data_IF_577728973726
#
_entry.id   IF_577728973726
#
_cell.length_a   1.000
_cell.length_b   1.000
_cell.length_c   1.000
_cell.angle_alpha   90.00
_cell.angle_beta   90.00
_cell.angle_gamma   90.00
#
_symmetry.space_group_name_H-M   'P 1'
#
loop_
_entity.id
_entity.type
_entity.pdbx_description
1 polymer ?
#
# COMPACT_ATOMS: atom_id res chain seq x y z
N UNK A 1 -25.74 -2.28 -23.79
CA UNK A 1 -25.43 -1.31 -24.29
C UNK A 1 -24.50 -1.19 -25.57
N UNK A 2 -24.28 0.00 -25.87
CA UNK A 2 -22.89 0.29 -27.10
C UNK A 2 -21.66 -0.15 -26.64
N UNK A 3 -20.88 -0.61 -27.27
CA UNK A 3 -19.70 -0.91 -26.59
C UNK A 3 -18.83 -0.05 -25.94
N UNK A 4 -19.00 1.65 -26.41
CA UNK A 4 -18.32 2.20 -25.89
C UNK A 4 -19.18 3.34 -25.06
N UNK A 5 -20.01 2.73 -24.04
CA UNK A 5 -21.04 3.34 -22.80
C UNK A 5 -20.35 3.62 -22.28
N UNK A 6 -19.85 4.83 -21.08
CA UNK A 6 -18.92 5.38 -19.97
C UNK A 6 -20.01 5.67 -19.38
N UNK A 7 -20.46 5.06 -17.66
CA UNK A 7 -20.90 5.80 -16.74
C UNK A 7 -19.72 6.53 -16.18
N UNK A 8 -20.15 7.87 -15.97
CA UNK A 8 -19.26 9.03 -14.86
C UNK A 8 -20.08 9.23 -13.74
N UNK A 9 -19.34 8.80 -12.48
CA UNK A 9 -19.68 9.73 -11.03
C UNK A 9 -18.68 10.35 -11.00
N UNK A 10 -18.90 12.09 -10.62
CA UNK A 10 -17.78 12.71 -10.63
C UNK A 10 -18.45 13.75 -9.70
N UNK A 11 -17.04 14.95 -9.34
CA UNK A 11 -17.41 15.69 -8.17
C UNK A 11 -16.29 16.92 -8.43
N UNK A 12 -16.25 17.18 -10.04
CA UNK A 12 -15.80 18.36 -10.63
C UNK A 12 -16.00 19.72 -9.77
N UNK A 13 -17.40 20.00 -9.58
CA UNK A 13 -17.73 20.68 -9.62
C UNK A 13 -18.33 21.67 -8.08
N UNK A 14 -17.81 20.44 -6.61
CA UNK A 14 -18.97 20.65 -5.64
C UNK A 14 -18.40 21.30 -5.00
N UNK A 15 -18.69 21.64 -3.69
CA UNK A 15 -18.19 22.16 -2.25
C UNK A 15 -18.41 21.09 -1.16
N UNK A 16 -17.12 20.43 -1.19
CA UNK A 16 -16.70 19.51 -0.58
C UNK A 16 -16.86 18.25 -0.99
N UNK A 17 -16.21 16.90 0.50
CA UNK A 17 -16.41 15.74 -0.28
C UNK A 17 -17.68 15.06 -1.19
N UNK A 18 -18.14 14.76 -2.30
CA UNK A 18 -19.49 14.18 -2.70
C UNK A 18 -19.60 12.52 -2.58
N UNK A 19 -20.77 11.68 -1.70
CA UNK A 19 -21.18 10.98 -1.53
C UNK A 19 -21.96 10.30 -2.74
N UNK A 20 -21.73 9.25 -2.86
CA UNK A 20 -22.80 8.47 -4.00
C UNK A 20 -23.17 7.02 -3.48
N UNK A 21 -24.34 6.70 -2.78
CA UNK A 21 -24.97 5.47 -2.21
C UNK A 21 -25.53 4.51 -3.31
N UNK A 22 -24.97 3.48 -3.57
CA UNK A 22 -25.70 2.34 -4.48
C UNK A 22 -26.76 1.65 -4.05
N UNK A 23 -28.10 2.14 -4.07
CA UNK A 23 -29.06 1.30 -4.07
C UNK A 23 -29.27 -0.26 -4.30
N UNK A 24 -28.71 -0.53 -5.69
CA UNK A 24 -28.95 -1.52 -6.38
C UNK A 24 -27.30 -1.94 -6.85
N UNK A 25 -26.74 -3.38 -7.15
CA UNK A 25 -25.86 -3.55 -7.83
C UNK A 25 -25.41 -2.54 -9.48
N UNK A 26 -24.58 -2.14 -9.85
CA UNK A 26 -24.32 -1.55 -11.27
C UNK A 26 -24.04 -2.87 -12.15
N UNK A 27 -25.00 -2.86 -12.51
CA UNK A 27 -24.66 -3.88 -13.81
C UNK A 27 -23.90 -3.26 -15.17
N UNK A 28 -22.87 -4.27 -15.88
CA UNK A 28 -22.65 -4.23 -17.02
C UNK A 28 -23.55 -4.03 -18.17
N UNK A 29 -23.40 -3.37 -19.16
CA UNK A 29 -24.15 -3.16 -20.22
C UNK A 29 -24.54 -4.55 -21.00
N UNK A 30 -23.08 -5.46 -20.77
CA UNK A 30 -22.80 -6.73 -21.74
C UNK A 30 -21.37 -7.10 -21.59
N UNK A 31 -21.37 -8.24 -21.83
CA UNK A 31 -19.78 -9.11 -21.48
C UNK A 31 -18.73 -7.71 -21.91
N UNK A 32 -17.60 -7.60 -21.15
CA UNK A 32 -16.35 -6.74 -21.09
C UNK A 32 -16.84 -5.45 -21.92
N UNK A 33 -18.00 -5.01 -21.56
CA UNK A 33 -18.48 -4.20 -22.25
C UNK A 33 -18.53 -2.55 -21.80
N UNK A 34 -18.26 -1.39 -22.30
CA UNK A 34 -18.47 -0.21 -21.16
C UNK A 34 -17.18 0.21 -20.09
N UNK A 35 -17.31 1.48 -19.62
CA UNK A 35 -16.18 1.71 -18.85
C UNK A 35 -17.22 2.69 -17.84
N UNK A 36 -16.59 2.87 -16.63
CA UNK A 36 -16.94 3.63 -15.50
C UNK A 36 -15.96 4.79 -14.90
N UNK A 37 -16.08 5.52 -14.66
CA UNK A 37 -15.05 6.81 -14.48
C UNK A 37 -15.66 7.08 -13.09
N UNK A 38 -14.73 7.41 -12.16
CA UNK A 38 -14.88 7.65 -10.87
C UNK A 38 -14.05 8.78 -10.80
N UNK A 39 -14.30 10.06 -10.53
CA UNK A 39 -13.49 11.19 -10.31
C UNK A 39 -13.85 12.10 -9.22
N UNK A 40 -13.03 12.08 -8.13
CA UNK A 40 -13.02 12.61 -6.83
C UNK A 40 -12.98 14.11 -7.48
N UNK A 41 -12.62 15.26 -8.06
CA UNK A 41 -12.88 16.46 -8.61
C UNK A 41 -11.01 16.81 -7.52
N UNK A 42 -11.26 17.95 -7.03
CA UNK A 42 -10.52 18.59 -6.08
C UNK A 42 -10.91 18.34 -4.49
N UNK A 43 -12.17 17.76 -4.10
CA UNK A 43 -12.98 17.54 -3.11
C UNK A 43 -13.02 16.22 -2.48
N UNK A 44 -12.96 15.62 -3.47
CA UNK A 44 -13.01 13.96 -3.16
C UNK A 44 -14.20 13.37 -3.55
N UNK A 45 -14.73 11.83 -3.84
CA UNK A 45 -15.25 11.23 -3.67
C UNK A 45 -15.83 10.26 -3.01
N UNK A 46 -16.76 9.67 -2.71
CA UNK A 46 -16.75 8.54 -1.94
C UNK A 46 -18.25 7.65 -2.63
N UNK A 47 -17.87 5.93 -3.03
CA UNK A 47 -18.72 5.47 -3.12
C UNK A 47 -19.15 4.39 -2.36
N UNK A 48 -20.35 3.95 -1.92
CA UNK A 48 -20.28 3.15 -0.68
C UNK A 48 -22.03 2.80 -1.07
N UNK A 49 -22.48 1.47 -0.72
CA UNK A 49 -23.69 0.89 -0.33
C UNK A 49 -24.85 2.14 0.73
N UNK A 50 -26.16 1.93 -0.15
CA UNK A 50 -27.20 2.83 0.74
C UNK A 50 -27.48 2.36 2.09
N UNK A 51 -27.02 0.89 2.08
CA UNK A 51 -27.60 -0.16 3.41
C UNK A 51 -26.40 -0.68 3.74
N UNK A 52 -26.06 -0.38 5.03
CA UNK A 52 -25.43 -0.68 6.36
C UNK A 52 -24.68 -2.51 5.79
N UNK A 53 -23.56 -2.88 5.63
CA UNK A 53 -23.18 -4.45 5.59
C UNK A 53 -24.01 -4.90 4.53
N UNK A 54 -24.93 -4.25 3.38
CA UNK A 54 -25.34 -5.20 2.90
C UNK A 54 -24.40 -4.75 1.44
N UNK A 55 -23.20 -5.96 1.00
CA UNK A 55 -22.58 -5.24 -0.39
C UNK A 55 -23.30 -4.90 -1.72
N UNK A 56 -22.79 -4.17 -2.70
CA UNK A 56 -23.26 -3.79 -3.83
C UNK A 56 -22.19 -3.75 -4.53
N UNK A 57 -22.37 -4.82 -5.52
CA UNK A 57 -21.42 -5.25 -6.85
C UNK A 57 -21.79 -4.19 -8.26
N UNK A 58 -20.08 -3.77 -8.39
CA UNK A 58 -20.04 -3.11 -9.69
C UNK A 58 -19.60 -3.99 -10.84
N UNK A 59 -20.47 -4.59 -11.72
CA UNK A 59 -19.90 -5.08 -12.93
C UNK A 59 -20.16 -6.75 -12.74
N UNK A 60 -21.40 -7.07 -11.79
CA UNK A 60 -21.70 -8.39 -11.63
C UNK A 60 -23.07 -8.39 -11.42
N UNK A 61 -24.06 -8.28 -12.37
CA UNK A 61 -25.25 -8.60 -12.52
C UNK A 61 -26.25 -10.00 -13.31
N UNK A 62 -24.95 -10.69 -13.20
CA UNK A 62 -24.74 -12.24 -14.01
C UNK A 62 -23.67 -12.60 -15.07
N UNK A 63 -22.67 -12.57 -14.36
CA UNK A 63 -21.58 -12.70 -15.25
C UNK A 63 -20.67 -11.91 -16.27
N UNK A 64 -21.35 -10.40 -16.68
CA UNK A 64 -20.83 -9.82 -17.42
C UNK A 64 -20.07 -8.32 -16.47
N UNK A 65 -18.44 -8.19 -17.32
CA UNK A 65 -18.06 -7.20 -16.18
C UNK A 65 -17.79 -6.17 -17.41
N UNK A 66 -17.39 -4.92 -16.44
CA UNK A 66 -17.37 -3.68 -16.98
C UNK A 66 -15.80 -3.89 -17.85
N UNK A 67 -15.27 -3.42 -18.20
CA UNK A 67 -14.31 -3.30 -19.18
C UNK A 67 -13.17 -2.75 -18.19
N UNK A 68 -13.44 -1.36 -18.37
CA UNK A 68 -12.38 -0.40 -17.32
C UNK A 68 -13.10 0.15 -15.82
N UNK A 69 -12.62 0.06 -14.95
CA UNK A 69 -12.91 1.40 -13.82
C UNK A 69 -11.66 2.60 -14.01
N UNK A 70 -12.23 3.80 -14.30
CA UNK A 70 -11.16 4.74 -14.19
C UNK A 70 -11.04 5.62 -13.08
N UNK A 71 -9.75 5.39 -12.22
CA UNK A 71 -10.10 6.46 -10.92
C UNK A 71 -9.21 7.75 -11.57
N UNK A 72 -9.86 8.93 -11.34
CA UNK A 72 -9.26 10.15 -11.07
C UNK A 72 -9.44 11.01 -9.69
N UNK A 73 -8.49 11.74 -9.27
CA UNK A 73 -8.28 12.69 -8.18
C UNK A 73 -8.69 11.77 -6.74
N UNK A 74 -8.92 12.10 -5.59
CA UNK A 74 -9.23 11.95 -4.24
C UNK A 74 -10.40 11.11 -4.43
N UNK A 75 -10.75 9.42 -4.38
CA UNK A 75 -11.52 8.36 -4.38
C UNK A 75 -11.59 6.82 -3.55
N UNK A 76 -12.69 7.19 -2.88
CA UNK A 76 -13.06 6.12 -1.46
C UNK A 76 -14.13 5.57 -1.82
N UNK A 77 -13.68 4.11 -2.22
CA UNK A 77 -14.96 2.71 -2.13
C UNK A 77 -14.58 2.15 -0.40
N UNK A 78 -16.01 2.43 0.27
CA UNK A 78 -16.20 1.76 1.03
C UNK A 78 -16.55 0.12 0.94
N UNK A 79 -16.19 -0.32 2.07
CA UNK A 79 -15.95 -1.95 2.38
C UNK A 79 -17.36 -2.97 1.54
N UNK A 80 -18.43 -2.19 1.64
CA UNK A 80 -19.68 -2.72 1.07
C UNK A 80 -19.90 -2.28 -0.17
N UNK A 81 -18.66 -1.96 -1.55
CA UNK A 81 -18.78 -2.22 -2.46
C UNK A 81 -17.65 -3.36 -3.27
N UNK A 82 -17.81 -3.95 -3.77
CA UNK A 82 -16.95 -5.02 -4.48
C UNK A 82 -16.61 -4.93 -6.02
N UNK A 83 -15.56 -5.12 -6.52
CA UNK A 83 -15.12 -5.09 -8.09
C UNK A 83 -14.58 -5.93 -8.92
N UNK A 84 -15.19 -7.31 -7.91
CA UNK A 84 -15.12 -8.26 -8.73
C UNK A 84 -15.77 -8.38 -10.35
N UNK A 85 -16.81 -7.52 -10.55
CA UNK A 85 -17.21 -7.08 -11.62
C UNK A 85 -16.35 -6.36 -12.58
N UNK A 86 -15.20 -5.89 -12.68
CA UNK A 86 -14.42 -5.00 -13.33
C UNK A 86 -13.02 -5.68 -13.58
N UNK A 87 -12.80 -5.81 -14.76
CA UNK A 87 -11.96 -6.56 -15.53
C UNK A 87 -10.75 -5.56 -15.30
N UNK A 88 -10.62 -4.15 -15.29
CA UNK A 88 -9.52 -3.64 -15.27
C UNK A 88 -9.56 -2.43 -14.60
N UNK A 89 -8.81 -1.90 -13.37
CA UNK A 89 -8.99 -0.59 -12.70
C UNK A 89 -7.53 0.16 -13.14
N UNK A 90 -7.63 1.27 -13.65
CA UNK A 90 -6.70 2.24 -13.97
C UNK A 90 -6.88 3.12 -12.72
N UNK A 91 -5.77 3.28 -11.82
CA UNK A 91 -5.40 4.21 -10.96
C UNK A 91 -4.37 5.50 -11.57
N UNK A 92 -5.40 6.62 -12.43
CA UNK A 92 -4.67 7.99 -13.16
C UNK A 92 -3.71 8.60 -11.94
N UNK A 93 -2.78 8.90 -13.02
CA UNK A 93 -1.56 9.95 -12.51
C UNK A 93 -2.23 11.10 -11.75
N UNK A 94 -1.91 10.74 -10.32
CA UNK A 94 -2.09 12.02 -9.34
C UNK A 94 -3.28 11.78 -8.33
N UNK A 95 -3.96 10.60 -8.82
CA UNK A 95 -5.14 9.97 -7.58
C UNK A 95 -4.79 9.65 -6.80
N UNK A 96 -5.61 9.56 -5.62
CA UNK A 96 -5.45 8.84 -4.50
C UNK A 96 -6.71 8.01 -4.50
N UNK A 97 -6.48 6.98 -4.17
CA UNK A 97 -7.67 5.58 -4.19
C UNK A 97 -7.23 4.61 -2.61
N UNK A 98 -8.48 4.70 -1.98
CA UNK A 98 -8.88 3.89 -1.49
C UNK A 98 -9.87 3.43 -1.31
N UNK A 99 -9.40 1.76 -1.23
CA UNK A 99 -10.26 0.32 -1.16
C UNK A 99 -9.68 -0.70 -0.41
N UNK A 100 -11.05 -1.60 0.25
CA UNK A 100 -10.39 -2.80 0.83
C UNK A 100 -11.12 -3.68 0.27
N UNK A 101 -11.73 -3.42 -1.34
CA UNK A 101 -12.12 -4.91 -1.88
C UNK A 101 -11.82 -4.50 -3.60
N UNK A 102 -11.20 -3.62 -3.95
CA UNK A 102 -10.91 -3.52 -5.08
C UNK A 102 -9.32 -4.52 -5.74
N UNK A 103 -9.09 -4.91 -5.16
CA UNK A 103 -8.36 -5.81 -5.11
C UNK A 103 -8.41 -7.22 -5.58
N UNK A 104 -10.01 -7.38 -5.38
CA UNK A 104 -10.70 -8.20 -6.41
C UNK A 104 -11.37 -8.27 -7.64
N UNK A 105 -11.14 -7.14 -8.41
CA UNK A 105 -10.77 -6.83 -9.80
C UNK A 105 -9.82 -7.83 -10.43
N UNK A 106 -9.66 -7.89 -11.86
CA UNK A 106 -9.46 -8.61 -12.74
C UNK A 106 -7.65 -8.27 -12.77
N UNK A 107 -7.54 -6.75 -12.78
CA UNK A 107 -6.31 -6.10 -13.03
C UNK A 107 -6.21 -4.68 -12.51
N UNK A 108 -5.34 -4.39 -11.56
CA UNK A 108 -4.95 -3.14 -10.92
C UNK A 108 -3.79 -2.54 -11.50
N UNK A 109 -4.23 -1.23 -12.14
CA UNK A 109 -2.48 -0.81 -12.78
C UNK A 109 -2.56 0.79 -11.62
N UNK A 110 -1.45 0.66 -11.40
CA UNK A 110 -1.56 2.11 -10.44
C UNK A 110 -0.01 3.17 -11.47
N UNK A 111 -0.65 3.76 -12.02
CA UNK A 111 0.38 4.87 -12.77
C UNK A 111 0.92 5.50 -11.92
N UNK A 112 1.29 6.96 -12.21
CA UNK A 112 1.94 8.07 -10.89
C UNK A 112 0.76 8.52 -9.96
N UNK A 113 0.26 7.71 -9.18
CA UNK A 113 -0.46 7.51 -8.14
C UNK A 113 -0.79 6.68 -7.09
N UNK A 114 -1.79 6.72 -6.15
CA UNK A 114 -1.57 6.31 -4.89
C UNK A 114 -2.71 4.99 -4.97
N UNK A 115 -2.62 3.99 -4.60
CA UNK A 115 -3.64 2.93 -3.77
C UNK A 115 -3.46 2.39 -2.39
N UNK A 116 -4.56 2.50 -2.13
CA UNK A 116 -4.64 2.05 -0.42
C UNK A 116 -5.84 0.84 -0.13
N UNK A 117 -5.32 0.09 0.10
CA UNK A 117 -5.97 -0.89 0.70
C UNK A 117 -6.17 -0.88 2.06
N UNK A 118 -7.26 -0.45 2.78
CA UNK A 118 -7.07 -0.28 4.09
C UNK A 118 -7.92 -1.67 5.05
N UNK A 119 -6.97 -2.60 6.09
CA UNK A 119 -7.76 -3.31 6.59
C UNK A 119 -8.56 -2.73 7.76
N UNK A 120 -9.27 -1.22 7.78
CA UNK A 120 -9.95 -1.00 8.62
C UNK A 120 -11.29 -1.65 9.40
N UNK A 121 -11.78 -2.33 8.49
CA UNK A 121 -12.76 -3.09 9.20
C UNK A 121 -13.13 -4.89 9.43
N UNK A 122 -11.03 -5.24 8.85
CA UNK A 122 -11.64 -7.16 8.73
C UNK A 122 -9.79 -6.65 8.84
N UNK A 123 -9.28 -8.20 8.61
CA UNK A 123 -8.40 -8.55 8.41
C UNK A 123 -8.54 -9.30 6.51
N UNK A 124 -7.98 -8.50 6.09
CA UNK A 124 -7.87 -8.80 4.09
C UNK A 124 -6.90 -9.81 3.31
N UNK A 125 -6.93 -10.75 2.20
CA UNK A 125 -6.80 -12.03 1.52
C UNK A 125 -6.47 -11.13 0.21
N UNK A 126 -5.12 -10.34 0.35
CA UNK A 126 -5.02 -9.80 -0.81
C UNK A 126 -4.46 -10.92 -1.85
N UNK A 127 -5.15 -10.95 -3.29
CA UNK A 127 -4.33 -11.97 -3.99
C UNK A 127 -2.99 -11.69 -5.00
N UNK A 128 -2.92 -10.04 -4.52
CA UNK A 128 -1.39 -9.12 -4.79
C UNK A 128 -1.03 -9.69 -6.46
N UNK A 129 -1.05 -10.74 -7.17
CA UNK A 129 -0.87 -10.88 -8.78
C UNK A 129 -1.29 -10.31 -9.32
N UNK A 130 -2.66 -9.04 -9.12
CA UNK A 130 -3.29 -8.43 -10.28
C UNK A 130 -2.60 -6.68 -10.23
N UNK A 131 -1.81 -6.25 -9.01
CA UNK A 131 -1.30 -5.23 -9.42
C UNK A 131 0.00 -5.11 -9.69
N UNK A 132 -0.30 -3.88 -10.84
CA UNK A 132 1.08 -3.67 -10.98
C UNK A 132 1.48 -1.90 -10.98
N UNK A 133 2.47 -1.93 -10.96
CA UNK A 133 3.31 -0.74 -10.98
C UNK A 133 3.47 0.17 -12.08
N UNK A 134 3.03 0.53 -12.97
CA UNK A 134 2.81 1.47 -14.27
C UNK A 134 4.49 2.31 -13.95
N UNK A 135 4.78 3.05 -13.02
CA UNK A 135 5.71 3.86 -12.99
C UNK A 135 6.66 4.03 -11.65
N UNK A 136 7.82 4.65 -11.64
CA UNK A 136 8.67 4.55 -10.43
C UNK A 136 7.91 5.16 -9.09
N UNK A 137 7.23 6.09 -9.20
CA UNK A 137 6.53 7.11 -8.15
C UNK A 137 5.12 6.76 -7.74
N UNK A 138 4.84 5.49 -8.27
CA UNK A 138 3.50 4.89 -7.94
C UNK A 138 3.45 4.06 -6.86
N UNK A 139 2.39 4.19 -5.82
CA UNK A 139 2.60 3.76 -4.74
C UNK A 139 1.17 2.85 -4.57
N UNK A 140 1.86 1.54 -3.54
CA UNK A 140 0.56 0.63 -3.20
C UNK A 140 0.74 1.00 -1.30
N UNK A 141 -0.25 1.41 -0.78
CA UNK A 141 -0.53 1.30 0.83
C UNK A 141 -1.17 0.30 0.99
N UNK A 142 -0.45 -0.57 2.18
CA UNK A 142 -1.06 -1.51 2.98
C UNK A 142 -1.25 -0.91 4.18
N UNK A 143 -2.59 -0.74 4.69
CA UNK A 143 -2.81 0.10 5.58
C UNK A 143 -3.27 -0.70 6.35
N UNK A 144 -3.52 -0.59 8.00
CA UNK A 144 -4.29 -0.78 9.05
C UNK A 144 -4.80 0.64 9.45
N UNK A 145 -6.43 1.39 9.27
CA UNK A 145 -6.36 2.24 10.00
C UNK A 145 -6.97 2.13 11.14
N UNK A 146 -7.63 0.69 11.70
CA UNK A 146 -8.44 -0.24 12.85
C UNK A 146 -8.36 1.01 13.97
N UNK A 147 -9.04 0.92 14.65
CA UNK A 147 -8.65 0.57 16.14
C UNK A 147 -7.82 -0.87 16.60
N UNK A 148 -8.12 -1.48 15.95
CA UNK A 148 -7.35 -3.39 16.49
C UNK A 148 -6.33 -3.54 15.77
N UNK A 149 -5.58 -4.88 15.89
CA UNK A 149 -4.47 -5.51 15.42
C UNK A 149 -5.20 -5.93 14.09
N UNK A 150 -4.56 -5.85 12.73
CA UNK A 150 -4.78 -6.30 11.57
C UNK A 150 -3.88 -6.80 11.03
N UNK A 151 -4.14 -8.02 10.63
CA UNK A 151 -3.41 -8.78 9.13
C UNK A 151 -3.96 -8.21 7.62
N UNK A 152 -3.13 -8.15 7.47
CA UNK A 152 -3.01 -8.35 5.64
C UNK A 152 -2.34 -9.43 4.70
N UNK A 153 -2.80 -10.40 4.18
CA UNK A 153 -2.26 -11.78 4.12
C UNK A 153 -2.39 -11.27 2.03
N UNK A 154 -0.48 -11.59 1.60
CA UNK A 154 -0.69 -11.79 0.37
C UNK A 154 -0.58 -13.13 -0.07
N UNK A 155 -1.10 -12.88 -1.10
CA UNK A 155 -1.77 -14.50 -2.15
C UNK A 155 0.21 -14.92 -2.77
N UNK A 156 0.47 -13.63 -3.55
CA UNK A 156 1.46 -13.69 -4.53
C UNK A 156 2.25 -12.41 -4.16
N UNK A 157 3.74 -12.37 -4.91
CA UNK A 157 4.40 -11.36 -4.53
C UNK A 157 3.93 -10.24 -4.94
N UNK A 158 4.45 -8.77 -4.71
CA UNK A 158 4.29 -7.53 -5.58
C UNK A 158 5.09 -7.37 -6.06
N UNK A 159 5.43 -7.18 -7.25
CA UNK A 159 6.70 -7.08 -8.60
C UNK A 159 6.24 -5.98 -9.32
N UNK A 160 7.06 -5.26 -9.44
CA UNK A 160 6.97 -4.15 -10.36
C UNK A 160 7.13 -4.69 -11.66
N UNK A 161 6.88 -4.19 -12.60
CA UNK A 161 7.26 -4.16 -14.38
C UNK A 161 8.47 -4.14 -14.42
N UNK A 162 9.25 -3.31 -13.66
CA UNK A 162 10.85 -3.05 -14.33
C UNK A 162 11.11 -2.62 -12.83
N UNK A 163 12.88 -2.79 -12.62
CA UNK A 163 13.88 -2.49 -11.46
C UNK A 163 13.72 -0.90 -11.47
N UNK A 164 13.41 -0.74 -10.10
CA UNK A 164 13.21 0.89 -9.28
C UNK A 164 12.08 1.58 -10.05
N UNK A 165 10.78 0.36 -9.74
CA UNK A 165 9.56 1.21 -10.14
C UNK A 165 8.66 0.80 -9.03
N UNK A 166 7.92 1.35 -8.54
CA UNK A 166 6.76 1.20 -7.44
C UNK A 166 7.15 1.11 -6.04
N UNK A 167 6.78 2.13 -5.56
CA UNK A 167 6.98 2.32 -3.85
C UNK A 167 5.70 1.49 -2.96
N UNK A 168 6.46 0.10 -1.74
CA UNK A 168 5.23 -0.15 -1.46
C UNK A 168 5.20 0.50 0.32
N UNK A 169 4.07 1.51 0.61
CA UNK A 169 4.37 1.41 1.98
C UNK A 169 3.36 0.91 3.27
N UNK A 170 3.90 0.13 4.34
CA UNK A 170 3.49 -0.45 5.29
C UNK A 170 2.92 0.52 6.23
N UNK A 171 1.82 0.65 6.10
CA UNK A 171 1.01 1.82 6.71
C UNK A 171 0.21 1.58 8.41
N UNK A 172 1.10 1.63 9.23
CA UNK A 172 0.35 1.33 10.67
C UNK A 172 -0.27 2.52 11.38
N UNK A 173 -1.29 2.84 11.53
CA UNK A 173 -2.09 4.06 11.68
C UNK A 173 -1.79 4.55 12.94
N UNK A 174 -2.72 3.35 13.68
CA UNK A 174 -2.98 3.81 14.88
C UNK A 174 -2.31 3.33 16.09
N UNK A 175 -1.46 4.40 16.63
CA UNK A 175 -0.66 4.22 17.82
C UNK A 175 -1.09 2.47 19.14
N UNK A 176 0.01 2.02 19.53
CA UNK A 176 -0.40 0.72 19.36
C UNK A 176 -1.34 -0.25 19.07
N UNK A 177 -1.16 -0.08 17.75
CA UNK A 177 -2.07 -1.03 17.09
C UNK A 177 -0.73 -1.96 15.96
N UNK A 178 -1.07 -2.99 15.92
CA UNK A 178 -0.27 -3.67 14.90
C UNK A 178 -0.72 -3.90 13.32
N UNK A 179 -0.17 -4.17 12.64
CA UNK A 179 -0.13 -3.90 11.37
C UNK A 179 0.86 -5.62 10.76
N UNK A 180 0.00 -6.33 10.53
CA UNK A 180 0.87 -7.68 9.94
C UNK A 180 0.72 -7.65 8.98
N UNK A 181 2.23 -7.70 8.12
CA UNK A 181 1.93 -8.74 6.62
C UNK A 181 2.70 -10.11 6.73
N UNK A 182 1.50 -10.87 6.09
CA UNK A 182 1.33 -12.32 5.94
C UNK A 182 1.05 -13.06 4.34
N UNK A 183 1.74 -14.25 4.64
CA UNK A 183 1.72 -14.86 3.78
C UNK A 183 3.36 -15.53 3.05
N UNK A 184 4.45 -14.41 3.55
CA UNK A 184 5.97 -15.22 3.31
C UNK A 184 5.89 -15.49 1.65
N UNK A 185 5.93 -14.19 1.40
CA UNK A 185 5.53 -13.84 -0.11
C UNK A 185 6.89 -12.38 -0.03
N UNK A 186 7.59 -12.00 -1.58
CA UNK A 186 8.24 -11.36 -1.58
C UNK A 186 7.95 -9.52 -2.37
N UNK A 187 7.86 -8.67 -1.45
CA UNK A 187 8.04 -7.27 -2.11
C UNK A 187 8.95 -6.90 -3.14
N UNK A 188 9.35 -7.28 -4.42
CA UNK A 188 9.73 -6.61 -5.18
C UNK A 188 10.53 -8.05 -5.62
N UNK A 189 10.06 -9.27 -5.94
CA UNK A 189 9.96 -10.54 -6.27
C UNK A 189 11.09 -10.27 -7.57
N UNK A 190 10.64 -10.53 -8.95
CA UNK A 190 11.75 -10.84 -10.07
C UNK A 190 12.15 -9.57 -10.02
N UNK A 191 11.71 -8.00 -10.15
CA UNK A 191 12.28 -7.14 -10.27
C UNK A 191 12.13 -5.88 -8.98
N UNK A 192 12.96 -5.52 -8.51
CA UNK A 192 13.24 -4.64 -7.25
C UNK A 192 12.67 -3.59 -7.15
N UNK A 193 11.94 -3.24 -6.13
CA UNK A 193 10.78 -1.89 -5.94
C UNK A 193 12.20 -1.01 -5.69
N UNK A 194 11.38 0.10 -5.61
CA UNK A 194 12.34 1.70 -5.54
C UNK A 194 12.52 1.66 -4.14
N UNK A 195 11.20 1.58 -3.32
CA UNK A 195 11.36 1.78 -1.54
C UNK A 195 10.13 0.84 -1.05
N UNK A 196 10.44 0.46 0.15
CA UNK A 196 9.77 -0.01 0.76
C UNK A 196 9.73 1.20 2.11
N UNK A 197 8.49 1.46 2.43
CA UNK A 197 8.43 2.58 3.65
C UNK A 197 7.59 2.12 4.58
N UNK A 198 8.31 2.08 5.89
CA UNK A 198 7.27 1.61 6.98
C UNK A 198 6.95 3.11 7.51
N UNK A 199 5.45 3.19 7.74
CA UNK A 199 5.03 4.64 8.17
C UNK A 199 3.97 4.26 8.97
N UNK A 200 3.79 5.47 10.03
CA UNK A 200 2.32 5.70 10.83
C UNK A 200 2.90 5.18 12.35
N UNK A 201 2.39 5.77 13.34
CA UNK A 201 2.10 5.34 14.69
C UNK A 201 1.99 4.22 15.57
N UNK A 202 1.81 3.14 14.93
CA UNK A 202 1.30 1.36 15.32
C UNK A 202 2.72 0.99 15.14
N UNK A 203 2.71 -0.56 15.52
CA UNK A 203 3.87 -1.08 15.11
C UNK A 203 3.52 -2.32 14.30
N UNK A 204 4.80 -2.99 13.54
CA UNK A 204 4.63 -4.02 12.46
C UNK A 204 5.04 -5.28 12.89
N UNK A 205 4.65 -6.09 12.13
CA UNK A 205 5.01 -7.71 12.06
C UNK A 205 5.24 -7.81 10.45
N UNK A 206 6.49 -8.29 10.05
CA UNK A 206 6.40 -8.41 8.52
C UNK A 206 7.43 -10.08 8.31
N UNK A 207 7.30 -10.78 9.56
CA UNK A 207 8.05 -11.80 9.71
C UNK A 207 7.41 -12.91 8.26
N UNK A 208 8.93 -13.39 7.82
CA UNK A 208 8.74 -14.00 6.83
C UNK A 208 8.56 -13.55 5.20
N UNK A 209 8.34 -12.20 5.53
CA UNK A 209 8.36 -11.55 4.28
C UNK A 209 9.20 -11.09 3.44
N UNK A 210 9.95 -11.15 2.09
CA UNK A 210 11.61 -10.54 2.08
C UNK A 210 11.01 -9.24 1.25
N UNK A 211 11.98 -8.66 1.60
CA UNK A 211 12.02 -6.98 1.17
C UNK A 211 13.45 -7.17 -0.16
N UNK A 212 13.21 -7.08 -1.34
CA UNK A 212 13.72 -7.07 -2.33
C UNK A 212 13.84 -5.72 -3.15
N UNK A 213 14.17 -4.73 -2.30
CA UNK A 213 14.10 -2.81 -2.19
C UNK A 213 15.06 -2.33 -2.61
N UNK A 214 15.71 -1.10 -2.93
CA UNK A 214 16.53 -0.05 -2.86
C UNK A 214 16.74 0.36 -1.17
N UNK A 215 15.87 0.95 -0.68
CA UNK A 215 15.71 1.65 -0.05
C UNK A 215 14.66 0.89 1.24
N UNK A 216 14.54 0.55 2.83
CA UNK A 216 13.91 0.71 3.48
C UNK A 216 13.85 1.76 4.33
N UNK A 217 12.87 2.41 4.38
CA UNK A 217 12.62 3.87 4.96
C UNK A 217 11.52 3.95 6.09
N UNK A 218 12.30 4.33 7.33
CA UNK A 218 11.68 4.44 8.31
C UNK A 218 11.10 5.61 8.82
N UNK A 219 9.72 6.10 8.37
CA UNK A 219 8.84 7.05 8.67
C UNK A 219 7.63 6.90 9.77
N UNK A 220 8.46 6.15 10.79
CA UNK A 220 7.38 4.99 11.56
C UNK A 220 7.59 5.91 13.26
N UNK A 221 6.61 6.03 14.17
CA UNK A 221 7.01 6.31 15.42
C UNK A 221 6.52 4.92 16.12
N UNK A 222 6.13 3.76 15.53
CA UNK A 222 5.66 2.04 16.19
C UNK A 222 7.10 1.52 16.40
N UNK A 223 6.96 0.39 16.95
CA UNK A 223 8.11 -0.88 17.05
C UNK A 223 8.05 -1.22 15.64
N UNK A 224 9.00 -1.43 14.98
CA UNK A 224 9.64 -2.23 13.74
C UNK A 224 10.83 -3.26 14.41
N UNK A 225 10.18 -4.92 14.26
CA UNK A 225 11.17 -5.83 13.98
C UNK A 225 11.35 -5.84 12.63
N UNK A 226 12.86 -6.46 12.44
CA UNK A 226 13.14 -5.94 10.94
C UNK A 226 14.03 -7.16 10.70
N UNK A 227 13.77 -8.24 9.46
CA UNK A 227 14.99 -9.49 9.64
C UNK A 227 16.06 -8.81 9.03
N UNK A 228 16.58 -9.75 7.83
CA UNK A 228 17.80 -9.79 7.16
C UNK A 228 17.17 -8.78 5.72
N UNK A 229 17.68 -7.70 5.43
CA UNK A 229 17.35 -7.22 4.23
C UNK A 229 18.90 -6.53 3.32
N UNK A 230 18.76 -6.57 2.00
CA UNK A 230 19.84 -6.29 0.94
C UNK A 230 19.66 -4.79 0.62
N UNK A 231 18.58 -4.31 1.37
CA UNK A 231 18.51 -2.86 0.73
C UNK A 231 19.09 -1.70 1.85
N UNK A 232 19.41 -0.73 1.62
CA UNK A 232 19.54 0.08 2.56
C UNK A 232 19.01 0.26 3.57
N UNK A 233 19.28 1.04 4.59
CA UNK A 233 17.98 1.90 5.70
C UNK A 233 18.40 2.85 6.14
N UNK A 234 17.19 3.68 6.25
CA UNK A 234 17.14 5.33 6.18
C UNK A 234 15.90 5.55 6.95
N UNK A 235 16.35 5.99 7.71
CA UNK A 235 15.50 7.29 8.80
C UNK A 235 14.53 8.20 7.88
N UNK A 236 13.57 8.59 8.57
CA UNK A 236 12.83 9.82 8.53
C UNK A 236 12.36 10.30 9.26
N UNK A 237 12.04 9.84 10.24
CA UNK A 237 11.16 10.05 11.63
C UNK A 237 12.56 9.95 12.71
N UNK A 238 12.18 11.36 13.65
CA UNK A 238 12.97 11.10 15.12
C UNK A 238 12.47 10.25 15.95
N UNK A 239 11.10 9.36 15.53
CA UNK A 239 11.10 8.52 16.74
C UNK A 239 11.11 7.21 16.39
N UNK A 240 11.49 6.57 15.30
CA UNK A 240 12.01 5.46 15.21
C UNK A 240 12.60 4.67 16.26
N UNK A 241 12.25 3.38 16.37
CA UNK A 241 12.74 2.21 17.23
C UNK A 241 13.07 1.31 16.40
N UNK A 242 13.96 0.80 15.68
CA UNK A 242 14.18 -0.44 14.96
C UNK A 242 15.02 -1.61 15.93
N UNK A 243 14.43 -2.94 15.79
CA UNK A 243 15.10 -3.52 16.13
C UNK A 243 15.56 -5.10 14.95
N UNK A 244 16.81 -5.13 14.62
CA UNK A 244 16.66 -5.76 13.40
C UNK A 244 17.61 -6.98 14.00
N UNK A 245 17.14 -8.18 13.30
CA UNK A 245 17.30 -9.29 13.53
C UNK A 245 17.96 -10.18 12.43
N UNK A 246 18.11 -9.65 11.26
CA UNK A 246 19.25 -10.14 10.59
C UNK A 246 20.27 -9.04 9.60
N UNK A 247 21.01 -9.55 9.00
CA UNK A 247 21.95 -8.48 8.34
C UNK A 247 21.19 -7.08 7.42
N UNK A 248 22.17 -6.01 7.69
CA UNK A 248 21.39 -5.31 6.18
C UNK A 248 22.98 -4.94 5.37
N UNK A 249 22.50 -5.76 4.69
CA UNK A 249 23.60 -5.98 3.34
C UNK A 249 23.74 -4.27 2.34
N UNK A 250 23.02 -3.00 2.50
CA UNK A 250 23.56 -1.79 2.03
C UNK A 250 23.65 -0.82 3.37
N UNK A 251 23.68 0.58 3.64
CA UNK A 251 24.08 1.06 4.67
C UNK A 251 22.87 1.27 5.47
N UNK A 252 23.29 1.79 7.00
CA UNK A 252 22.72 2.37 7.65
C UNK A 252 22.75 3.28 7.80
N UNK A 253 21.74 4.62 7.54
CA UNK A 253 21.67 6.20 7.64
C UNK A 253 20.76 6.71 8.75
N UNK A 254 21.12 7.41 9.35
CA UNK A 254 20.33 7.81 10.52
C UNK A 254 19.89 9.48 9.71
N UNK A 255 19.99 9.84 8.66
CA UNK A 255 20.08 11.09 8.14
C UNK A 255 19.06 12.13 9.18
N UNK A 256 20.27 12.48 9.58
CA UNK A 256 19.94 13.64 11.09
C UNK A 256 18.63 13.40 11.70
N UNK A 257 17.98 12.02 11.93
CA UNK A 257 17.32 11.48 12.91
C UNK A 257 17.74 11.13 14.65
N UNK A 258 16.73 11.45 15.23
CA UNK A 258 17.39 10.79 16.98
C UNK A 258 16.66 9.51 17.27
N UNK A 259 16.08 8.88 16.01
CA UNK A 259 15.80 7.34 15.91
C UNK A 259 16.75 6.68 16.74
N UNK A 260 16.21 5.12 17.12
CA UNK A 260 16.86 4.24 17.91
C UNK A 260 16.94 2.83 16.83
N UNK A 261 18.22 2.22 16.42
CA UNK A 261 18.46 1.33 15.95
C UNK A 261 19.20 -0.12 16.75
N UNK A 262 18.58 -0.87 17.05
CA UNK A 262 19.23 -2.03 17.81
C UNK A 262 19.29 -3.43 16.90
N UNK A 263 20.23 -3.83 16.61
CA UNK A 263 21.27 -4.98 16.24
C UNK A 263 21.17 -6.02 17.23
N UNK A 264 20.69 -6.74 16.60
CA UNK A 264 21.04 -7.82 17.84
C UNK A 264 22.75 -8.88 17.79
N UNK A 265 22.49 -9.91 18.74
CA UNK A 265 23.70 -10.42 17.91
C UNK A 265 23.96 -11.47 16.89
N UNK A 266 25.04 -10.77 16.12
CA UNK A 266 25.92 -11.36 14.97
C UNK A 266 24.86 -10.59 13.84
N UNK A 267 24.18 -9.66 14.15
CA UNK A 267 23.58 -8.54 13.20
C UNK A 267 24.99 -7.81 12.10
N UNK A 268 25.10 -7.47 10.85
CA UNK A 268 26.23 -6.67 10.24
C UNK A 268 25.59 -5.74 9.47
N UNK A 269 25.96 -4.75 9.46
CA UNK A 269 25.86 -3.81 8.30
C UNK A 269 27.02 -4.04 7.47
N UNK A 270 26.78 -4.88 6.02
CA UNK A 270 27.85 -4.47 5.24
C UNK A 270 28.33 -3.01 4.28
N UNK A 271 27.66 -2.17 4.40
CA UNK A 271 27.40 -0.92 4.13
C UNK A 271 28.08 0.02 5.06
N UNK A 272 28.05 1.24 5.39
CA UNK A 272 28.74 2.51 6.04
C UNK A 272 27.33 2.16 7.01
N UNK A 273 27.72 2.76 8.40
CA UNK A 273 26.87 3.07 9.37
C UNK A 273 26.74 4.97 9.28
N UNK A 274 26.13 5.44 8.78
CA UNK A 274 26.22 6.47 8.56
C UNK A 274 25.05 7.67 9.02
N UNK A 275 25.71 8.49 9.27
CA UNK A 275 24.00 10.56 9.54
C UNK A 275 24.28 11.22 8.78
N UNK A 276 23.73 11.23 7.68
CA UNK A 276 23.70 12.42 6.41
C UNK A 276 22.69 13.42 6.67
N UNK A 277 23.02 14.40 6.52
CA UNK A 277 21.95 15.45 6.49
C UNK A 277 21.89 16.56 7.77
N UNK A 278 22.54 16.21 8.52
CA UNK A 278 22.58 17.33 9.74
C UNK A 278 23.43 17.56 10.93
N UNK A 279 22.80 17.51 12.44
CA UNK A 279 23.83 17.22 13.07
C UNK A 279 23.22 16.76 14.67
N UNK A 280 21.68 16.32 14.44
CA UNK A 280 21.39 15.32 15.08
C UNK A 280 22.03 14.41 15.05
N UNK A 281 22.14 13.56 16.36
CA UNK A 281 22.60 11.74 16.68
C UNK A 281 21.56 10.49 16.81
N UNK A 282 21.05 9.52 16.19
CA UNK A 282 20.93 8.69 16.39
C UNK A 282 21.55 8.02 17.37
N UNK A 283 20.72 6.87 17.99
CA UNK A 283 21.33 5.91 18.86
C UNK A 283 21.19 4.35 18.20
N UNK A 284 22.61 3.82 17.94
CA UNK A 284 23.40 2.60 17.30
C UNK A 284 23.16 1.74 18.95
N UNK A 285 22.58 0.89 18.88
CA UNK A 285 22.66 -0.19 19.93
C UNK A 285 23.13 -1.80 19.40
N UNK A 286 24.36 -2.12 20.04
CA UNK A 286 24.60 -3.29 19.24
C UNK A 286 24.53 -4.49 20.43
N UNK A 287 23.78 -5.40 20.25
CA UNK A 287 24.02 -6.21 21.25
C UNK A 287 24.86 -7.56 21.80
N UNK A 288 25.75 -7.47 20.67
CA UNK A 288 26.87 -8.49 20.60
C UNK A 288 27.93 -8.38 19.93
N UNK A 289 28.51 -9.61 18.39
CA UNK A 289 29.70 -9.39 18.21
C UNK A 289 28.73 -9.11 16.67
N UNK A 290 29.11 -7.96 16.05
CA UNK A 290 28.77 -7.37 14.51
C UNK A 290 29.87 -6.64 14.13
N UNK A 291 29.80 -6.82 12.97
CA UNK A 291 30.42 -6.20 11.56
C UNK A 291 30.00 -5.15 11.05
N UNK A 292 30.35 -3.86 11.24
CA UNK A 292 30.22 -2.56 11.43
C UNK A 292 31.46 -1.64 10.02
N UNK A 293 30.73 -1.43 8.98
CA UNK A 293 31.89 -0.82 8.51
C UNK A 293 31.54 1.09 7.75
#
# INVERSE_FOLDING_TARGET
GAPDSTLALSNLTGVGVKNILLAADLVAPGANAGDVVFDGGVNGLNIGSNVAGTARNIGDGGGNKFNTLLIYNAVTITDDVNLEGIQNVLINNNADFTSSTAFNAGAIQINDATYTIDANNGNLNVPAGNIQFAHADAKLILQNSSGNDRTITLGANIDPDNDYEGIVTLNSVTAGKKLTIAGGKTLGGAHKLQAIVFKGAGDFSAAGTTFNTTNVVLDTTGQLELGATTANVVLLNDAVQLTQTGNIGGFLDFNAKNGTVTLNNNVNVAGAVQNTGGTNSGTLIVLGASNLN
#
